data_IF_797878521882
#
_entry.id   IF_797878521882
#
_cell.length_a   1.000
_cell.length_b   1.000
_cell.length_c   1.000
_cell.angle_alpha   90.00
_cell.angle_beta   90.00
_cell.angle_gamma   90.00
#
_symmetry.space_group_name_H-M   'P 1'
#
loop_
_entity.id
_entity.type
_entity.pdbx_description
1 polymer ?
#
# COMPACT_ATOMS: atom_id res chain seq x y z
N UNK A 1 23.07 25.53 -15.66
CA UNK A 1 23.77 26.38 -16.22
C UNK A 1 22.72 26.58 -17.87
N UNK A 2 22.12 27.09 -17.76
CA UNK A 2 21.24 27.41 -19.06
C UNK A 2 21.89 28.69 -20.12
N UNK A 3 22.99 28.05 -21.19
CA UNK A 3 23.40 29.29 -21.87
C UNK A 3 22.18 29.81 -22.66
N UNK A 4 22.12 31.68 -22.14
CA UNK A 4 21.02 32.45 -22.37
C UNK A 4 21.04 32.71 -23.45
N UNK A 5 19.95 31.97 -24.46
CA UNK A 5 19.79 32.44 -25.62
C UNK A 5 19.94 33.94 -25.76
N UNK A 6 21.17 34.38 -26.77
CA UNK A 6 21.17 35.69 -27.36
C UNK A 6 20.14 35.66 -28.71
N UNK A 7 19.13 36.12 -28.59
CA UNK A 7 18.27 36.16 -29.70
C UNK A 7 17.46 37.63 -28.77
N UNK A 8 16.63 38.07 -29.36
CA UNK A 8 15.87 39.29 -29.70
C UNK A 8 14.86 38.92 -29.39
N UNK A 9 13.99 39.87 -28.55
CA UNK A 9 12.43 39.21 -27.85
C UNK A 9 11.65 38.79 -29.26
N UNK A 10 11.83 39.34 -30.55
CA UNK A 10 11.06 39.33 -31.48
C UNK A 10 11.25 38.23 -32.19
N UNK A 11 12.70 37.52 -32.15
CA UNK A 11 12.68 36.57 -32.71
C UNK A 11 12.43 35.59 -31.96
N UNK A 12 12.64 35.56 -30.66
CA UNK A 12 12.16 34.48 -29.58
C UNK A 12 10.49 34.54 -29.72
N UNK A 13 9.40 35.47 -29.95
CA UNK A 13 8.15 35.55 -30.08
C UNK A 13 8.01 34.81 -31.60
N UNK A 14 8.72 34.94 -32.70
CA UNK A 14 8.72 34.68 -34.10
C UNK A 14 8.89 32.82 -33.73
N UNK A 15 9.89 32.76 -33.08
CA UNK A 15 9.80 31.30 -32.68
C UNK A 15 8.65 30.19 -31.87
N UNK A 16 8.24 30.92 -31.03
CA UNK A 16 7.08 30.17 -29.87
C UNK A 16 6.34 30.30 -31.42
N UNK A 17 5.63 31.34 -32.05
CA UNK A 17 4.24 31.20 -32.56
C UNK A 17 4.98 30.12 -33.76
N UNK A 18 6.05 29.51 -34.27
CA UNK A 18 6.31 28.57 -34.94
C UNK A 18 6.34 27.22 -34.32
N UNK A 19 6.48 27.10 -32.82
CA UNK A 19 6.23 26.27 -31.90
C UNK A 19 4.86 25.92 -31.50
N UNK A 20 4.24 26.84 -31.74
CA UNK A 20 3.02 26.84 -31.67
C UNK A 20 1.89 25.99 -32.88
N UNK A 21 2.48 26.41 -33.99
CA UNK A 21 1.80 26.06 -34.76
C UNK A 21 2.87 24.54 -35.13
N UNK A 22 3.94 23.66 -34.83
CA UNK A 22 4.00 22.81 -35.37
C UNK A 22 3.76 22.39 -33.84
N UNK A 23 3.21 21.98 -32.61
CA UNK A 23 2.80 22.05 -31.42
C UNK A 23 1.34 21.09 -32.05
N UNK A 24 0.11 22.60 -32.35
CA UNK A 24 -0.68 22.14 -33.15
C UNK A 24 -1.20 21.24 -34.12
N UNK A 25 0.22 21.12 -35.21
CA UNK A 25 0.31 20.09 -36.36
C UNK A 25 0.41 18.73 -36.29
N UNK A 26 1.54 18.12 -35.01
CA UNK A 26 1.61 17.30 -34.77
C UNK A 26 0.59 16.67 -33.53
N UNK A 27 0.03 17.24 -32.77
CA UNK A 27 -1.18 16.92 -31.78
C UNK A 27 -2.61 17.05 -32.12
N UNK A 28 -2.75 17.33 -33.12
CA UNK A 28 -4.08 17.67 -33.92
C UNK A 28 -4.46 16.54 -34.54
N UNK A 29 -4.20 15.21 -34.45
CA UNK A 29 -5.20 14.13 -34.84
C UNK A 29 -5.87 13.24 -33.27
N UNK A 30 -6.71 13.40 -33.38
CA UNK A 30 -7.97 12.59 -32.31
C UNK A 30 -7.56 11.07 -32.30
N UNK A 31 -6.48 10.65 -32.84
CA UNK A 31 -5.56 9.42 -32.31
C UNK A 31 -4.81 9.64 -30.90
N UNK A 32 -4.97 8.87 -29.85
CA UNK A 32 -4.09 8.58 -28.88
C UNK A 32 -3.15 8.85 -29.10
N UNK A 33 -2.48 9.84 -28.39
CA UNK A 33 -0.85 10.68 -28.04
C UNK A 33 -0.36 9.72 -27.47
N UNK A 34 -0.74 8.76 -26.99
CA UNK A 34 0.40 7.75 -26.07
C UNK A 34 0.70 6.84 -27.06
N UNK A 35 0.58 6.24 -27.97
CA UNK A 35 0.96 5.74 -28.44
C UNK A 35 2.19 5.88 -30.14
N UNK A 36 1.78 7.55 -30.12
CA UNK A 36 2.73 8.23 -30.90
C UNK A 36 3.99 8.74 -30.63
N UNK A 37 5.21 8.91 -31.31
CA UNK A 37 6.21 9.73 -31.11
C UNK A 37 6.20 11.32 -31.65
N UNK A 38 5.05 12.11 -30.92
CA UNK A 38 4.75 12.98 -30.85
C UNK A 38 5.86 13.97 -30.92
N UNK A 39 6.43 13.77 -29.55
CA UNK A 39 7.88 14.50 -28.99
C UNK A 39 8.80 14.03 -29.82
N UNK A 40 9.41 13.23 -29.99
CA UNK A 40 10.35 13.20 -31.09
C UNK A 40 10.21 13.47 -32.20
N UNK A 41 8.93 13.56 -33.74
CA UNK A 41 8.50 14.50 -34.10
C UNK A 41 8.65 15.85 -34.05
N UNK A 42 8.05 16.23 -32.84
CA UNK A 42 8.49 17.66 -32.55
C UNK A 42 9.80 18.30 -32.65
N UNK A 43 10.79 17.64 -31.47
CA UNK A 43 12.06 18.14 -31.38
C UNK A 43 13.19 17.23 -32.62
N UNK A 44 12.69 16.67 -33.77
CA UNK A 44 13.22 16.64 -34.81
C UNK A 44 12.98 17.57 -35.74
N UNK A 45 11.63 18.11 -36.21
CA UNK A 45 11.50 19.40 -36.55
C UNK A 45 12.12 20.96 -35.94
N UNK A 46 12.32 20.63 -34.74
CA UNK A 46 12.61 21.79 -33.51
C UNK A 46 14.23 22.14 -33.95
N UNK A 47 15.05 21.14 -34.04
CA UNK A 47 16.62 20.67 -34.76
C UNK A 47 16.93 21.15 -35.83
N UNK A 48 16.30 21.49 -36.93
CA UNK A 48 16.04 22.11 -38.11
C UNK A 48 16.46 23.47 -37.92
N UNK A 49 15.49 23.85 -36.86
CA UNK A 49 14.51 25.48 -37.32
C UNK A 49 15.92 26.45 -36.45
N UNK A 50 16.60 25.64 -35.17
CA UNK A 50 17.19 25.58 -33.96
C UNK A 50 18.87 24.40 -33.91
N UNK A 51 19.91 25.03 -33.85
CA UNK A 51 20.85 24.64 -33.51
C UNK A 51 21.20 24.56 -32.41
N UNK A 52 20.13 25.26 -31.60
CA UNK A 52 20.64 25.37 -29.84
C UNK A 52 20.12 23.85 -29.36
N UNK A 53 19.94 23.84 -27.92
CA UNK A 53 19.23 22.83 -26.93
C UNK A 53 17.57 22.64 -26.95
N UNK A 54 17.14 22.07 -27.92
CA UNK A 54 15.73 21.78 -28.07
C UNK A 54 15.08 21.58 -26.55
N UNK A 55 15.37 20.79 -26.26
CA UNK A 55 14.57 21.30 -24.91
C UNK A 55 14.75 22.65 -23.58
N UNK A 56 15.97 23.23 -23.54
CA UNK A 56 15.61 24.35 -23.24
C UNK A 56 14.74 25.29 -23.75
N UNK A 57 14.46 24.94 -25.18
CA UNK A 57 13.32 26.04 -26.26
C UNK A 57 12.25 25.56 -25.78
N UNK A 58 12.19 24.43 -25.83
CA UNK A 58 10.84 24.10 -25.33
C UNK A 58 10.50 24.27 -24.00
N UNK A 59 11.19 24.11 -22.97
CA UNK A 59 10.86 24.81 -21.45
C UNK A 59 10.62 25.94 -21.63
N UNK A 60 11.34 26.78 -22.07
CA UNK A 60 11.10 28.21 -21.74
C UNK A 60 10.18 28.47 -22.89
N UNK A 61 9.38 28.00 -23.84
CA UNK A 61 8.36 28.06 -24.48
C UNK A 61 6.98 27.50 -23.92
N UNK A 62 7.31 26.52 -22.91
CA UNK A 62 6.20 25.96 -22.45
C UNK A 62 5.96 26.77 -21.11
N UNK A 63 6.66 27.16 -20.55
CA UNK A 63 6.43 28.03 -19.25
C UNK A 63 6.31 29.79 -19.97
N UNK A 64 6.29 29.78 -21.29
CA UNK A 64 5.49 31.10 -21.62
C UNK A 64 4.23 31.44 -21.93
N UNK A 65 3.68 29.46 -22.47
CA UNK A 65 2.54 28.98 -22.21
C UNK A 65 1.89 28.83 -21.24
N UNK A 66 2.23 28.55 -20.54
CA UNK A 66 1.48 28.33 -19.21
C UNK A 66 1.06 29.79 -18.41
N UNK A 67 2.09 30.56 -18.15
CA UNK A 67 1.88 31.83 -17.95
C UNK A 67 0.72 33.01 -18.52
N UNK A 68 0.70 32.56 -19.95
CA UNK A 68 -0.09 33.58 -20.30
C UNK A 68 -1.62 33.08 -21.08
N UNK A 69 -2.47 33.41 -21.05
CA UNK A 69 -3.81 33.23 -21.50
C UNK A 69 -3.68 32.12 -22.46
N UNK A 70 -4.55 30.89 -22.35
CA UNK A 70 -4.61 30.18 -23.51
C UNK A 70 -5.80 29.23 -23.23
N UNK A 71 -6.56 28.69 -24.58
CA UNK A 71 -7.18 27.57 -24.62
C UNK A 71 -7.55 26.46 -24.36
N UNK A 72 -8.45 25.76 -24.03
CA UNK A 72 -7.99 24.20 -23.34
C UNK A 72 -7.44 23.30 -24.09
N UNK A 73 -8.00 23.28 -25.31
CA UNK A 73 -7.01 22.45 -26.58
C UNK A 73 -5.97 22.63 -26.53
N UNK A 74 -5.12 24.29 -26.84
CA UNK A 74 -4.15 23.96 -26.93
C UNK A 74 -3.44 23.54 -25.72
N UNK A 75 -3.86 24.59 -24.39
CA UNK A 75 -3.43 24.18 -22.79
C UNK A 75 -2.89 22.29 -22.82
N UNK A 76 -4.17 21.68 -22.97
CA UNK A 76 -4.14 19.82 -23.30
C UNK A 76 -2.42 19.44 -24.02
N UNK A 77 -2.51 20.19 -25.66
CA UNK A 77 -1.09 19.68 -26.35
C UNK A 77 -0.01 20.14 -25.48
N UNK A 78 0.34 21.66 -24.60
CA UNK A 78 0.99 22.38 -23.82
C UNK A 78 1.60 21.51 -22.71
N UNK A 79 0.44 20.58 -22.13
CA UNK A 79 0.76 19.67 -20.52
C UNK A 79 1.35 18.66 -21.48
N UNK A 80 0.95 18.01 -22.40
CA UNK A 80 1.77 16.83 -22.97
C UNK A 80 2.89 16.96 -23.22
N UNK A 81 3.57 18.05 -23.71
CA UNK A 81 5.07 18.72 -23.84
C UNK A 81 5.52 18.60 -22.60
N UNK A 82 5.21 19.24 -21.19
CA UNK A 82 5.79 19.05 -20.66
C UNK A 82 5.64 18.27 -19.64
N UNK A 83 4.81 16.90 -20.11
CA UNK A 83 4.98 15.36 -19.27
C UNK A 83 6.27 14.94 -19.70
N UNK A 84 6.22 14.91 -21.35
CA UNK A 84 8.23 14.59 -22.29
C UNK A 84 9.28 15.60 -21.48
N UNK A 85 8.87 16.74 -21.25
CA UNK A 85 9.95 17.46 -20.55
C UNK A 85 10.56 16.81 -18.78
N UNK A 86 10.20 16.51 -18.46
CA UNK A 86 9.90 15.28 -17.41
C UNK A 86 10.45 15.97 -16.25
N UNK A 87 11.69 15.51 -15.37
CA UNK A 87 11.82 16.23 -14.30
C UNK A 87 12.49 17.39 -14.41
N UNK A 88 13.82 17.43 -15.95
CA UNK A 88 14.06 19.41 -15.89
C UNK A 88 13.81 20.51 -15.84
N UNK A 89 12.30 20.15 -16.36
CA UNK A 89 11.21 21.14 -16.75
C UNK A 89 10.81 21.84 -15.02
N UNK A 90 10.53 20.28 -13.72
CA UNK A 90 10.17 20.62 -12.67
C UNK A 90 11.24 21.25 -12.06
N UNK A 91 12.80 21.27 -12.27
CA UNK A 91 13.37 21.52 -12.02
C UNK A 91 13.87 23.11 -11.80
N UNK A 92 13.52 23.46 -13.27
CA UNK A 92 13.58 24.67 -13.92
C UNK A 92 12.13 25.39 -13.54
N UNK A 93 11.15 25.19 -13.39
CA UNK A 93 9.95 25.61 -12.35
C UNK A 93 10.16 25.92 -11.44
N UNK A 94 10.54 25.23 -10.04
CA UNK A 94 11.16 25.38 -8.61
C UNK A 94 12.07 26.65 -8.83
N UNK A 95 13.21 26.41 -9.58
CA UNK A 95 14.22 27.52 -9.76
C UNK A 95 13.71 29.02 -9.73
N UNK A 96 12.93 28.76 -10.38
CA UNK A 96 12.09 30.10 -11.41
C UNK A 96 10.88 31.10 -10.84
N UNK A 97 10.18 30.06 -10.29
CA UNK A 97 9.17 30.24 -9.33
C UNK A 97 8.07 31.06 -10.40
N UNK A 98 7.53 29.49 -11.33
CA UNK A 98 6.44 29.95 -12.26
C UNK A 98 5.18 30.47 -11.66
N UNK A 99 4.89 31.76 -12.59
CA UNK A 99 3.25 32.36 -12.11
C UNK A 99 2.47 31.24 -13.19
N UNK A 100 1.74 30.51 -13.06
CA UNK A 100 0.91 29.99 -13.45
C UNK A 100 -0.72 31.57 -14.48
N UNK A 101 -1.19 31.68 -14.95
CA UNK A 101 -2.62 31.96 -15.52
C UNK A 101 -3.27 31.96 -14.72
N UNK A 102 -3.86 32.65 -14.02
CA UNK A 102 -5.11 31.85 -12.96
C UNK A 102 -6.33 31.04 -14.26
N UNK A 103 -6.11 31.67 -15.20
CA UNK A 103 -7.27 31.20 -16.43
C UNK A 103 -6.78 29.80 -16.69
N UNK A 104 -5.69 29.90 -16.48
CA UNK A 104 -4.83 28.13 -17.01
C UNK A 104 -5.46 27.65 -15.73
N UNK A 105 -5.01 27.85 -14.76
CA UNK A 105 -5.44 27.11 -13.30
C UNK A 105 -7.11 26.40 -13.64
N UNK A 106 -8.20 26.89 -13.70
CA UNK A 106 -9.42 26.45 -14.07
C UNK A 106 -9.26 25.66 -14.91
N UNK A 107 -8.83 25.96 -16.32
CA UNK A 107 -8.61 25.24 -17.05
C UNK A 107 -8.14 23.96 -17.13
N UNK A 108 -7.22 23.80 -16.49
CA UNK A 108 -6.60 22.71 -16.14
C UNK A 108 -7.28 21.89 -14.51
N UNK A 109 -7.96 22.57 -13.84
CA UNK A 109 -8.80 21.95 -13.00
C UNK A 109 -10.23 21.16 -13.59
N UNK A 110 -10.34 21.82 -15.12
CA UNK A 110 -11.78 21.06 -15.88
C UNK A 110 -10.78 20.08 -16.53
N UNK A 111 -10.02 20.19 -17.01
CA UNK A 111 -9.33 18.77 -17.71
C UNK A 111 -8.62 17.78 -16.46
N UNK A 112 -8.20 17.91 -15.64
CA UNK A 112 -8.16 16.72 -14.75
C UNK A 112 -9.87 16.08 -14.29
N UNK A 113 -11.31 17.00 -14.14
CA UNK A 113 -12.05 17.06 -14.05
C UNK A 113 -12.53 16.00 -15.09
N UNK A 114 -12.47 16.60 -15.99
CA UNK A 114 -12.78 15.27 -17.88
C UNK A 114 -11.78 14.23 -18.11
N UNK A 115 -10.76 14.36 -17.49
CA UNK A 115 -9.66 13.13 -17.56
C UNK A 115 -10.67 11.88 -17.58
N UNK A 116 -10.07 10.68 -18.06
CA UNK A 116 -10.62 9.27 -18.80
C UNK A 116 -9.37 8.64 -18.88
N UNK A 117 -9.55 7.63 -18.18
CA UNK A 117 -8.44 6.27 -18.50
C UNK A 117 -9.24 5.81 -19.99
N UNK A 118 -8.40 5.44 -20.67
CA UNK A 118 -8.83 4.45 -22.26
C UNK A 118 -9.24 3.29 -21.93
N UNK A 119 -10.70 3.18 -22.44
CA UNK A 119 -10.54 1.77 -22.68
C UNK A 119 -10.48 0.83 -23.20
N UNK A 120 -9.04 0.53 -24.02
CA UNK A 120 -8.71 -0.75 -24.85
C UNK A 120 -8.43 -1.76 -24.12
N UNK A 121 -10.13 -2.20 -22.61
CA UNK A 121 -9.44 -3.64 -22.07
C UNK A 121 -10.65 -4.25 -23.36
N UNK A 122 -10.41 -5.75 -23.02
CA UNK A 122 -10.96 -6.67 -23.79
C UNK A 122 -12.46 -6.46 -24.10
N UNK A 123 -13.24 -7.15 -24.85
CA UNK A 123 -14.52 -7.15 -25.36
C UNK A 123 -15.19 -7.96 -24.16
N UNK A 124 -14.67 -8.67 -23.92
CA UNK A 124 -15.18 -9.60 -22.83
C UNK A 124 -14.97 -9.14 -21.03
N UNK A 125 -14.17 -7.86 -21.40
CA UNK A 125 -14.13 -6.96 -20.10
C UNK A 125 -15.40 -6.13 -20.13
N UNK A 126 -16.33 -5.79 -21.19
CA UNK A 126 -16.71 -4.71 -21.49
C UNK A 126 -18.50 -5.20 -20.76
N UNK A 127 -19.04 -6.52 -20.75
CA UNK A 127 -20.10 -6.76 -20.08
C UNK A 127 -20.20 -7.21 -18.61
N UNK A 128 -18.88 -7.10 -17.94
CA UNK A 128 -18.47 -6.56 -16.56
C UNK A 128 -18.08 -4.84 -16.14
N UNK A 129 -18.23 -4.22 -17.09
CA UNK A 129 -17.77 -3.32 -16.57
C UNK A 129 -19.02 -2.56 -15.86
N UNK A 130 -20.37 -2.19 -17.04
CA UNK A 130 -21.55 -1.57 -16.33
C UNK A 130 -21.58 -2.06 -14.57
N UNK A 131 -21.65 -3.11 -14.61
CA UNK A 131 -21.49 -3.64 -12.95
C UNK A 131 -20.14 -3.32 -11.70
N UNK A 132 -19.44 -3.45 -12.58
CA UNK A 132 -17.91 -2.71 -12.09
C UNK A 132 -17.94 -1.18 -11.65
N UNK A 133 -18.18 -0.21 -12.72
CA UNK A 133 -18.32 0.89 -12.02
C UNK A 133 -19.26 1.04 -11.58
N UNK A 134 -20.38 0.55 -11.65
CA UNK A 134 -21.92 0.92 -10.34
C UNK A 134 -21.05 0.43 -8.60
N UNK A 135 -20.56 -0.65 -8.93
CA UNK A 135 -20.17 -1.60 -7.58
C UNK A 135 -18.67 -0.53 -7.18
N UNK A 136 -17.97 0.18 -7.68
CA UNK A 136 -16.76 1.45 -7.19
C UNK A 136 -17.36 2.50 -6.65
N UNK A 137 -19.01 3.16 -7.55
CA UNK A 137 -19.33 3.87 -7.00
C UNK A 137 -20.26 3.28 -5.84
N UNK A 138 -20.38 2.81 -5.62
CA UNK A 138 -20.99 2.14 -4.19
C UNK A 138 -20.44 1.98 -3.63
N UNK A 139 -19.04 1.61 -3.54
CA UNK A 139 -17.98 1.12 -2.72
C UNK A 139 -17.41 2.39 -1.93
N UNK A 140 -17.31 3.27 -2.81
CA UNK A 140 -16.98 4.43 -2.07
C UNK A 140 -17.98 5.18 -1.22
N UNK A 141 -19.16 4.99 -1.82
CA UNK A 141 -20.20 5.71 -1.31
C UNK A 141 -20.54 4.99 0.49
N UNK A 142 -20.33 4.37 0.81
CA UNK A 142 -20.34 3.20 1.85
C UNK A 142 -18.98 3.04 2.32
N UNK A 143 -17.67 3.79 2.19
CA UNK A 143 -16.86 3.96 2.88
C UNK A 143 -15.72 2.16 2.72
N UNK A 144 -16.35 1.34 1.97
CA UNK A 144 -16.00 -0.24 1.70
C UNK A 144 -13.83 -0.54 0.94
N UNK A 145 -13.45 0.43 1.86
CA UNK A 145 -12.15 0.64 0.99
C UNK A 145 -11.34 -0.40 0.68
N UNK A 146 -11.64 -1.66 1.30
CA UNK A 146 -11.23 -2.85 1.55
C UNK A 146 -11.23 -3.70 0.30
N UNK A 147 -13.32 -3.94 -0.21
CA UNK A 147 -13.85 -4.14 -1.16
C UNK A 147 -13.28 -3.78 -2.37
N UNK A 148 -13.47 -2.02 -2.29
CA UNK A 148 -12.95 -1.51 -3.57
C UNK A 148 -11.44 -1.94 -4.00
N UNK A 149 -10.51 -1.36 -3.36
CA UNK A 149 -9.46 -2.45 -3.21
C UNK A 149 -8.89 -3.54 -4.60
N UNK A 150 -9.99 -4.53 -3.37
CA UNK A 150 -9.71 -6.02 -4.15
C UNK A 150 -10.47 -5.84 -5.42
N UNK A 151 -11.56 -5.40 -5.62
CA UNK A 151 -12.23 -5.02 -7.08
C UNK A 151 -11.14 -4.77 -8.07
N UNK A 152 -10.35 -3.39 -7.52
CA UNK A 152 -9.93 -3.06 -8.14
C UNK A 152 -8.15 -3.37 -8.79
N UNK A 153 -7.54 -3.93 -7.84
CA UNK A 153 -6.41 -3.38 -7.67
C UNK A 153 -5.75 -5.06 -8.95
N UNK A 154 -6.45 -5.31 -9.95
CA UNK A 154 -6.03 -6.01 -10.66
C UNK A 154 -5.70 -5.17 -12.31
N UNK A 155 -6.27 -4.31 -11.94
CA UNK A 155 -6.89 -3.22 -13.23
C UNK A 155 -5.48 -1.71 -13.14
N UNK A 156 -5.44 -1.78 -11.77
CA UNK A 156 -4.61 -0.86 -11.35
C UNK A 156 -3.22 -0.62 -11.71
N UNK A 157 -2.56 -1.87 -11.67
CA UNK A 157 -1.28 -1.55 -13.05
C UNK A 157 -1.19 -0.95 -14.43
N UNK A 158 -2.55 -0.98 -14.83
CA UNK A 158 -2.84 -0.27 -16.40
C UNK A 158 -2.64 0.54 -16.15
N UNK A 159 -3.56 1.68 -15.62
CA UNK A 159 -3.96 2.54 -15.08
C UNK A 159 -2.99 3.87 -15.77
N UNK A 160 -1.66 3.51 -14.45
CA UNK A 160 -0.92 4.54 -15.30
C UNK A 160 -0.27 4.80 -16.54
N UNK A 161 -0.52 3.45 -17.16
CA UNK A 161 -0.13 3.51 -18.46
C UNK A 161 -1.33 4.09 -19.49
N UNK A 162 -2.17 3.91 -19.26
CA UNK A 162 -3.59 4.38 -20.00
C UNK A 162 -4.19 5.70 -19.22
N UNK A 163 -3.87 6.56 -18.08
CA UNK A 163 -4.23 7.87 -17.92
C UNK A 163 -3.51 9.06 -19.23
N UNK A 164 -4.42 9.96 -19.20
CA UNK A 164 -4.20 10.92 -20.43
C UNK A 164 -2.88 11.58 -19.28
N UNK A 165 -1.74 11.84 -20.13
CA UNK A 165 -0.25 12.18 -19.70
C UNK A 165 -0.78 13.84 -19.52
N UNK A 166 -1.86 14.69 -20.44
CA UNK A 166 -1.83 16.13 -19.92
C UNK A 166 -2.76 16.00 -18.62
N UNK A 167 -3.28 15.18 -17.88
CA UNK A 167 -3.79 15.24 -16.47
C UNK A 167 -2.60 15.17 -15.58
N UNK A 168 -1.64 14.28 -15.55
CA UNK A 168 -0.68 13.86 -15.14
C UNK A 168 0.15 15.24 -14.83
N UNK A 169 0.34 16.08 -15.68
CA UNK A 169 0.84 17.23 -15.95
C UNK A 169 -0.02 18.20 -14.94
N UNK A 170 -0.76 18.22 -15.62
CA UNK A 170 -1.80 19.25 -15.06
C UNK A 170 -2.26 18.87 -13.32
N UNK A 171 -2.25 17.96 -12.94
CA UNK A 171 -2.04 17.31 -11.70
C UNK A 171 -0.71 18.04 -10.72
N UNK A 172 0.58 17.86 -11.63
CA UNK A 172 1.50 18.76 -10.69
C UNK A 172 1.87 19.61 -10.99
N UNK A 173 1.28 20.75 -11.75
CA UNK A 173 0.98 22.17 -11.97
C UNK A 173 0.27 22.36 -10.87
N UNK A 174 -1.07 21.60 -10.63
CA UNK A 174 -1.84 22.09 -9.29
C UNK A 174 -1.07 22.22 -7.99
N UNK A 175 -0.56 21.23 -7.96
CA UNK A 175 0.25 20.67 -6.57
C UNK A 175 1.99 21.84 -6.47
N UNK A 176 2.03 22.10 -7.48
CA UNK A 176 3.33 23.08 -7.37
C UNK A 176 2.61 24.79 -6.92
N UNK A 177 0.76 25.08 -7.34
CA UNK A 177 0.76 26.48 -7.26
C UNK A 177 -0.33 26.09 -6.63
N UNK A 178 -1.38 25.31 -5.97
CA UNK A 178 -3.05 25.48 -5.73
C UNK A 178 -2.53 25.08 -4.21
N UNK A 179 -3.50 25.70 -2.97
CA UNK A 179 -3.94 24.93 -1.94
C UNK A 179 -4.19 23.76 -1.54
N UNK A 180 -3.46 22.75 -0.64
CA UNK A 180 -4.26 21.45 -0.76
C UNK A 180 -5.89 20.97 -0.92
N UNK A 181 -5.81 22.11 -0.03
CA UNK A 181 -8.07 21.96 0.32
C UNK A 181 -8.38 22.30 -1.27
N UNK A 182 -7.90 23.47 -2.02
CA UNK A 182 -8.74 23.73 -3.43
C UNK A 182 -8.31 22.51 -4.21
N UNK A 183 -7.12 21.54 -4.36
CA UNK A 183 -7.08 20.66 -5.12
C UNK A 183 -8.03 19.50 -4.85
N UNK A 184 -7.40 19.25 -3.34
CA UNK A 184 -9.02 18.17 -2.99
C UNK A 184 -10.31 18.30 -3.32
N UNK A 185 -10.98 19.37 -3.31
CA UNK A 185 -12.44 19.67 -3.61
C UNK A 185 -12.69 19.30 -5.49
N UNK A 186 -11.55 19.61 -6.19
CA UNK A 186 -11.22 19.06 -7.35
C UNK A 186 -11.03 17.26 -7.58
N UNK A 187 -10.26 17.17 -6.75
CA UNK A 187 -10.06 15.40 -7.37
C UNK A 187 -11.21 14.42 -6.57
N UNK A 188 -12.10 15.47 -5.43
CA UNK A 188 -12.83 13.85 -4.90
C UNK A 188 -14.28 13.86 -6.16
N UNK A 189 -14.20 15.03 -6.98
CA UNK A 189 -14.63 14.77 -8.32
C UNK A 189 -14.42 13.36 -9.30
N UNK A 190 -13.18 13.19 -8.90
CA UNK A 190 -12.36 12.50 -9.84
C UNK A 190 -12.75 11.28 -10.09
N UNK A 191 -12.80 10.14 -11.19
CA UNK A 191 -12.94 8.70 -11.17
C UNK A 191 -11.52 7.88 -10.35
N UNK A 192 -11.59 7.25 -9.90
CA UNK A 192 -10.56 6.49 -8.80
C UNK A 192 -9.59 6.02 -10.14
N UNK A 193 -10.05 5.17 -11.06
CA UNK A 193 -9.38 4.87 -11.99
C UNK A 193 -8.21 5.63 -12.56
N UNK A 194 -8.63 6.80 -12.95
CA UNK A 194 -8.13 8.14 -13.34
C UNK A 194 -7.11 8.63 -12.39
N UNK A 195 -7.34 8.73 -10.88
CA UNK A 195 -6.48 9.82 -10.05
C UNK A 195 -5.50 8.41 -9.75
N UNK A 196 -5.72 7.04 -9.64
CA UNK A 196 -5.06 6.09 -9.63
C UNK A 196 -3.76 6.02 -10.31
N UNK A 197 -4.40 6.17 -11.88
CA UNK A 197 -3.24 6.43 -13.09
C UNK A 197 -2.71 7.93 -12.81
N UNK A 198 -3.05 8.79 -12.54
CA UNK A 198 -2.09 9.77 -12.24
C UNK A 198 -1.07 9.81 -11.16
N UNK A 199 -1.76 9.04 -9.72
CA UNK A 199 -1.08 9.28 -8.29
C UNK A 199 0.48 8.48 -8.94
N UNK A 200 0.13 6.81 -9.89
CA UNK A 200 1.09 6.00 -9.99
C UNK A 200 2.42 6.69 -10.82
N UNK A 201 1.85 7.89 -11.68
CA UNK A 201 3.03 8.72 -12.37
C UNK A 201 4.12 10.11 -11.70
N UNK A 202 3.14 10.00 -9.80
CA UNK A 202 3.71 11.30 -9.50
C UNK A 202 4.71 10.21 -8.34
N UNK A 203 6.08 11.28 -8.37
CA UNK A 203 6.78 11.01 -7.48
C UNK A 203 6.04 10.64 -5.93
N UNK A 204 6.64 9.25 -5.06
CA UNK A 204 6.25 8.82 -4.20
C UNK A 204 6.24 10.17 -2.80
N UNK A 205 7.53 10.48 -2.73
CA UNK A 205 7.60 11.23 -1.69
C UNK A 205 7.16 12.87 -1.68
N UNK A 206 6.61 13.21 -2.79
CA UNK A 206 6.03 14.27 -3.47
C UNK A 206 4.08 13.89 -3.45
N UNK A 207 3.87 12.58 -3.40
CA UNK A 207 2.36 12.21 -3.40
C UNK A 207 2.65 12.30 -2.01
N UNK A 208 2.84 11.64 -1.00
CA UNK A 208 3.23 11.79 0.43
C UNK A 208 2.96 12.73 1.19
N UNK A 209 3.75 14.01 0.48
CA UNK A 209 3.69 15.03 1.37
C UNK A 209 2.35 16.19 1.14
N UNK A 210 2.03 15.97 -0.13
CA UNK A 210 0.58 16.38 0.03
C UNK A 210 -0.40 15.43 0.28
N UNK A 211 -0.65 14.05 0.78
CA UNK A 211 -1.74 13.38 1.22
C UNK A 211 -1.57 13.77 2.41
N UNK A 212 -0.55 14.11 3.27
CA UNK A 212 -0.41 14.20 5.15
C UNK A 212 -0.95 15.63 5.34
N UNK A 213 -1.30 16.53 4.22
CA UNK A 213 -2.40 17.69 4.38
C UNK A 213 -3.84 17.68 4.17
N UNK A 214 -4.07 16.45 3.62
CA UNK A 214 -5.42 16.59 2.83
C UNK A 214 -6.06 15.38 3.78
N UNK A 215 -7.48 15.62 3.96
CA UNK A 215 -8.25 14.95 4.75
C UNK A 215 -8.97 13.99 3.97
N UNK A 216 -9.21 14.26 3.14
CA UNK A 216 -10.51 12.86 2.17
C UNK A 216 -9.65 11.66 1.96
N UNK A 217 -10.18 11.02 2.73
CA UNK A 217 -10.01 9.32 2.91
C UNK A 217 -10.23 8.66 1.60
N UNK A 218 -10.85 9.19 0.47
CA UNK A 218 -10.81 8.78 -1.03
C UNK A 218 -9.18 8.94 -1.63
N UNK A 219 -9.24 10.31 -1.56
CA UNK A 219 -7.68 10.56 -1.92
C UNK A 219 -6.95 9.85 -1.12
N UNK A 220 -6.57 10.45 0.30
CA UNK A 220 -5.40 9.55 0.98
C UNK A 220 -5.02 7.59 0.48
N UNK A 221 -7.20 6.59 0.09
CA UNK A 221 -6.50 5.71 0.25
C UNK A 221 -5.90 5.22 -1.43
N UNK A 222 -6.74 6.17 -2.40
CA UNK A 222 -6.08 6.14 -3.85
C UNK A 222 -4.68 6.25 -3.60
N UNK A 223 -4.15 7.05 -3.47
CA UNK A 223 -2.48 7.69 -3.26
C UNK A 223 -1.68 6.26 -2.22
N UNK A 224 -2.20 6.06 -1.10
CA UNK A 224 -1.47 4.55 -0.74
C UNK A 224 -1.65 3.44 -1.68
N UNK A 225 -2.65 3.56 -1.86
CA UNK A 225 -3.08 2.19 -3.42
C UNK A 225 -2.14 2.35 -4.46
N UNK A 226 -1.53 3.46 -4.87
CA UNK A 226 -0.85 3.68 -5.91
C UNK A 226 0.66 3.67 -5.77
N UNK A 227 0.91 3.79 -4.17
CA UNK A 227 2.57 3.95 -4.03
C UNK A 227 2.28 2.42 -3.41
N UNK A 228 1.59 1.50 -2.77
CA UNK A 228 1.57 0.36 -2.78
C UNK A 228 0.96 -0.60 -3.44
N UNK A 229 1.34 -1.12 -4.63
CA UNK A 229 0.38 -1.96 -5.65
C UNK A 229 0.32 -3.08 -5.32
N UNK A 230 -0.55 -4.29 -5.84
CA UNK A 230 -1.07 -5.16 -4.95
C UNK A 230 0.36 -6.19 -5.64
N UNK A 231 0.98 -6.13 -6.49
CA UNK A 231 2.02 -6.66 -6.88
C UNK A 231 3.36 -6.83 -6.38
N UNK A 232 3.67 -6.13 -4.76
CA UNK A 232 4.36 -6.18 -4.14
C UNK A 232 5.68 -5.47 -4.50
N UNK A 233 5.48 -4.99 -5.68
CA UNK A 233 7.09 -3.98 -5.40
C UNK A 233 6.96 -2.52 -5.57
N UNK A 234 6.85 -2.58 -3.69
CA UNK A 234 6.84 -1.34 -3.09
C UNK A 234 8.28 -0.09 -3.85
N UNK A 235 8.04 0.33 -4.73
CA UNK A 235 9.11 1.30 -5.07
C UNK A 235 10.14 2.41 -4.39
N UNK A 236 9.66 1.87 -3.11
CA UNK A 236 10.24 3.17 -2.17
C UNK A 236 11.59 2.55 -1.34
N UNK A 237 12.89 2.84 -1.38
CA UNK A 237 14.33 2.76 -0.85
C UNK A 237 13.70 2.98 0.50
N UNK A 238 14.22 2.09 1.38
CA UNK A 238 14.47 2.62 2.85
C UNK A 238 14.56 4.07 3.15
N UNK A 239 14.20 4.69 3.83
CA UNK A 239 14.22 5.99 3.96
C UNK A 239 13.31 6.65 4.99
N UNK A 240 14.47 7.12 6.18
CA UNK A 240 13.51 7.53 7.58
C UNK A 240 12.29 8.68 7.45
N UNK A 241 12.56 9.68 6.10
CA UNK A 241 11.54 10.99 6.08
C UNK A 241 10.26 10.27 5.42
N UNK A 242 10.56 9.68 4.52
CA UNK A 242 9.47 8.28 4.15
C UNK A 242 8.62 8.06 5.07
N UNK A 243 9.15 7.21 6.20
CA UNK A 243 8.76 6.14 6.97
C UNK A 243 8.32 6.86 8.29
N UNK A 244 8.46 8.28 8.79
CA UNK A 244 8.05 9.20 9.67
C UNK A 244 6.81 9.79 9.21
N UNK A 245 6.57 10.15 7.61
CA UNK A 245 5.74 10.35 6.76
C UNK A 245 4.36 9.45 6.62
N UNK A 246 4.96 8.35 6.60
CA UNK A 246 3.86 7.48 6.28
C UNK A 246 3.13 7.22 7.68
N UNK A 247 3.87 6.95 8.73
CA UNK A 247 3.19 6.93 9.99
C UNK A 247 2.36 8.35 10.61
N UNK A 248 2.92 9.06 10.12
CA UNK A 248 1.74 10.30 10.40
C UNK A 248 0.44 10.13 9.41
N UNK A 249 0.86 9.70 8.37
CA UNK A 249 -0.72 9.64 7.63
C UNK A 249 -1.25 8.29 8.39
N UNK A 250 -0.72 7.71 8.93
CA UNK A 250 -1.52 6.47 9.57
C UNK A 250 -2.11 6.74 10.68
N UNK A 251 -1.60 7.97 11.56
CA UNK A 251 -2.02 8.02 12.54
C UNK A 251 -3.24 8.95 12.25
N UNK A 252 -2.99 10.18 11.56
CA UNK A 252 -3.80 10.82 10.87
C UNK A 252 -5.33 9.79 10.77
N UNK A 253 -5.14 8.93 9.45
CA UNK A 253 -6.17 7.82 9.56
C UNK A 253 -6.80 7.20 10.97
N UNK A 254 -6.39 6.58 11.90
CA UNK A 254 -6.36 6.23 12.89
C UNK A 254 -7.26 7.02 13.97
N UNK A 255 -7.40 8.45 13.23
CA UNK A 255 -8.58 9.11 13.71
C UNK A 255 -10.31 9.24 13.73
N UNK A 256 -10.11 8.08 12.60
CA UNK A 256 -11.46 7.54 12.08
C UNK A 256 -11.22 5.86 12.17
N UNK A 257 -11.47 5.18 12.87
CA UNK A 257 -11.43 4.30 13.25
C UNK A 257 -12.00 2.80 12.43
N UNK A 258 -12.87 3.19 11.98
CA UNK A 258 -13.54 2.71 10.06
C UNK A 258 -12.72 2.54 9.18
N UNK A 259 -12.16 3.44 9.22
CA UNK A 259 -10.59 4.15 7.81
C UNK A 259 -9.43 2.92 8.21
N UNK A 260 -9.04 3.46 9.35
CA UNK A 260 -7.59 2.85 9.25
C UNK A 260 -7.86 1.56 9.48
N UNK A 261 -9.62 0.65 9.86
CA UNK A 261 -9.40 -0.88 9.85
C UNK A 261 -9.61 -1.36 8.75
N UNK A 262 -10.26 -0.37 7.66
CA UNK A 262 -10.00 -0.69 6.20
C UNK A 262 -8.66 -0.67 5.46
N UNK A 263 -7.91 0.13 5.96
CA UNK A 263 -6.26 0.39 5.53
C UNK A 263 -5.27 -1.01 5.86
N UNK A 264 -5.68 -1.19 7.08
CA UNK A 264 -5.36 -2.52 8.22
C UNK A 264 -5.94 -3.79 6.93
N UNK A 265 -7.27 -4.14 6.51
CA UNK A 265 -7.80 -4.60 6.03
C UNK A 265 -7.18 -4.94 4.45
N UNK A 266 -6.54 -4.06 3.77
CA UNK A 266 -5.61 -4.09 2.61
C UNK A 266 -4.08 -4.23 2.78
N UNK A 267 -3.22 -3.44 3.54
CA UNK A 267 -2.35 -4.18 4.36
C UNK A 267 -1.37 -4.99 5.12
N UNK A 268 -2.81 -5.86 5.63
CA UNK A 268 -2.27 -6.51 6.57
C UNK A 268 -2.80 -8.14 6.47
N UNK A 269 -3.50 -8.62 5.46
CA UNK A 269 -4.26 -9.73 4.78
C UNK A 269 -2.88 -10.23 3.94
N UNK A 270 -1.92 -9.87 3.75
CA UNK A 270 -1.14 -10.40 3.01
C UNK A 270 0.35 -9.61 3.74
N UNK A 271 0.83 -9.73 4.96
CA UNK A 271 1.95 -8.93 5.47
C UNK A 271 3.13 -8.66 4.57
N UNK A 272 3.12 -10.40 4.02
CA UNK A 272 4.85 -10.76 2.81
C UNK A 272 4.73 -9.99 1.52
N UNK A 273 3.38 -8.81 1.08
CA UNK A 273 3.66 -7.80 -0.04
C UNK A 273 3.66 -6.32 0.45
N UNK A 274 3.90 -6.33 2.21
CA UNK A 274 4.04 -5.11 2.29
C UNK A 274 4.94 -5.01 3.47
N UNK A 275 5.97 -5.64 3.48
CA UNK A 275 6.83 -5.94 4.23
C UNK A 275 7.16 -4.56 5.04
N UNK A 276 7.90 -3.55 4.68
CA UNK A 276 7.91 -2.12 4.76
C UNK A 276 7.10 -1.76 5.99
N UNK A 277 5.40 -1.64 5.29
CA UNK A 277 4.34 -1.17 5.88
C UNK A 277 4.47 -1.72 7.59
N UNK A 278 5.13 -2.64 7.51
CA UNK A 278 4.77 -3.35 8.78
C UNK A 278 5.27 -2.81 10.29
N UNK A 279 6.50 -2.23 10.05
CA UNK A 279 7.37 -1.24 11.11
C UNK A 279 6.71 -0.16 10.93
N UNK A 280 6.08 0.52 10.27
CA UNK A 280 5.26 1.43 9.99
C UNK A 280 4.09 1.71 10.95
N UNK A 281 2.67 0.18 10.74
CA UNK A 281 1.99 -0.05 11.26
C UNK A 281 1.95 -0.41 13.28
N UNK A 282 3.50 -0.73 12.73
CA UNK A 282 3.94 -1.10 14.55
C UNK A 282 3.80 0.41 15.31
N UNK A 283 4.67 1.77 14.76
CA UNK A 283 4.54 2.38 15.19
C UNK A 283 3.28 3.49 14.98
N UNK A 284 2.40 3.24 14.06
CA UNK A 284 1.31 3.72 14.19
C UNK A 284 0.31 3.05 15.38
N UNK A 285 0.22 1.70 15.91
CA UNK A 285 -0.28 1.73 17.28
C UNK A 285 0.68 2.25 18.01
N UNK A 286 1.85 2.05 18.17
CA UNK A 286 1.97 2.59 18.98
C UNK A 286 2.19 4.32 19.71
N UNK A 287 1.66 5.04 18.70
CA UNK A 287 1.37 6.70 18.53
C UNK A 287 -0.35 6.73 18.76
N UNK A 288 -1.07 5.87 18.40
CA UNK A 288 -2.56 6.14 18.22
C UNK A 288 -3.17 5.53 19.73
N UNK A 289 -1.80 4.58 20.48
CA UNK A 289 -2.37 3.95 21.84
C UNK A 289 -3.91 3.41 22.45
N UNK A 290 -4.25 2.78 21.38
CA UNK A 290 -6.04 2.47 20.91
C UNK A 290 -5.92 0.78 21.32
N UNK A 291 -6.92 0.44 21.98
CA UNK A 291 -7.18 -1.03 22.40
C UNK A 291 -7.97 -1.20 20.75
N UNK A 292 -8.66 -0.43 20.61
CA UNK A 292 -9.46 -0.58 19.62
C UNK A 292 -9.34 -0.76 18.32
N UNK A 293 -7.86 0.06 17.82
CA UNK A 293 -7.14 -0.12 17.04
C UNK A 293 -6.20 -1.51 16.62
N UNK A 294 -5.71 -1.88 18.12
CA UNK A 294 -5.35 -3.45 18.51
C UNK A 294 -5.86 -4.14 17.86
N UNK A 295 -7.37 -4.25 18.51
CA UNK A 295 -7.96 -5.09 18.16
C UNK A 295 -8.33 -5.30 16.08
N UNK A 296 -8.58 -4.39 16.02
CA UNK A 296 -8.89 -3.80 14.38
C UNK A 296 -7.49 -4.66 13.41
N UNK A 297 -6.46 -4.02 14.15
CA UNK A 297 -5.33 -4.71 14.16
C UNK A 297 -5.07 -6.05 13.59
N UNK A 298 -5.37 -6.95 15.04
CA UNK A 298 -5.68 -8.10 14.95
C UNK A 298 -6.29 -9.27 13.88
N UNK A 299 -7.49 -8.50 14.02
CA UNK A 299 -8.51 -8.71 12.91
C UNK A 299 -8.37 -9.08 11.73
N UNK A 300 -7.48 -7.82 11.34
CA UNK A 300 -6.76 -7.66 9.92
C UNK A 300 -5.94 -9.06 9.56
N UNK A 301 -5.11 -8.98 10.46
CA UNK A 301 -4.30 -10.64 10.18
C UNK A 301 -5.44 -11.76 10.14
N UNK A 302 -5.72 -12.09 8.66
CA UNK A 302 -6.40 -13.22 8.82
C UNK A 302 -5.53 -14.78 9.14
N UNK A 303 -6.19 -15.11 10.22
CA UNK A 303 -5.45 -16.04 11.09
C UNK A 303 -5.70 -17.66 9.91
N UNK A 304 -4.53 -18.29 9.95
CA UNK A 304 -4.57 -19.48 8.80
C UNK A 304 -3.22 -20.13 9.18
N UNK A 305 -2.85 -21.19 8.94
CA UNK A 305 -2.13 -22.07 9.60
C UNK A 305 -0.88 -22.17 8.61
N UNK A 306 0.10 -21.80 9.40
CA UNK A 306 1.54 -21.26 8.81
C UNK A 306 2.89 -22.86 9.21
N UNK A 307 3.34 -22.78 8.45
CA UNK A 307 4.83 -23.05 7.88
C UNK A 307 5.62 -22.67 9.40
N UNK A 308 7.06 -22.68 9.84
CA UNK A 308 7.55 -22.44 10.68
C UNK A 308 8.40 -21.31 10.14
N UNK A 309 8.59 -21.68 8.89
CA UNK A 309 9.56 -20.42 7.83
C UNK A 309 8.75 -19.67 7.02
N UNK A 310 7.50 -19.63 7.75
CA UNK A 310 6.62 -18.23 6.65
C UNK A 310 7.26 -16.41 6.99
N UNK A 311 7.62 -16.18 6.04
CA UNK A 311 7.93 -14.60 6.46
C UNK A 311 7.33 -14.18 6.95
N UNK A 312 5.28 -14.32 6.53
CA UNK A 312 4.42 -13.39 7.28
C UNK A 312 4.85 -13.17 8.74
N UNK A 313 4.93 -14.51 9.72
CA UNK A 313 5.49 -14.83 10.83
C UNK A 313 6.38 -13.32 11.36
N UNK A 314 7.49 -13.48 10.40
CA UNK A 314 8.96 -12.26 10.87
C UNK A 314 8.19 -10.98 10.33
N UNK A 315 7.68 -10.80 9.74
CA UNK A 315 6.96 -9.33 9.30
C UNK A 315 5.93 -8.98 10.09
N UNK A 316 5.30 -9.64 11.15
CA UNK A 316 4.35 -9.66 12.06
C UNK A 316 4.50 -9.25 13.11
N UNK A 317 6.23 -10.32 13.89
CA UNK A 317 6.99 -9.79 14.55
C UNK A 317 7.67 -8.76 14.44
N UNK A 318 7.99 -8.23 13.54
CA UNK A 318 8.71 -6.66 13.18
C UNK A 318 7.43 -5.67 13.18
N UNK A 319 5.83 -5.86 13.25
CA UNK A 319 5.43 -4.85 13.47
C UNK A 319 4.98 -5.06 15.19
N UNK A 320 4.67 -6.12 15.45
CA UNK A 320 4.59 -6.03 17.29
C UNK A 320 5.79 -5.66 18.10
N UNK A 321 7.18 -5.91 17.87
CA UNK A 321 8.35 -5.52 17.98
C UNK A 321 8.32 -4.19 18.31
N UNK A 322 8.28 -3.34 17.30
CA UNK A 322 8.31 -1.84 16.79
C UNK A 322 7.04 -1.27 17.87
N UNK A 323 5.91 -1.55 17.73
CA UNK A 323 5.15 -1.10 18.79
C UNK A 323 5.19 -1.72 20.31
N UNK A 324 6.31 -2.58 20.36
CA UNK A 324 6.70 -2.76 22.19
C UNK A 324 7.26 -1.76 22.59
N UNK A 325 8.57 -1.80 21.90
CA UNK A 325 9.77 -0.37 21.88
C UNK A 325 9.11 0.92 22.14
N UNK A 326 7.76 1.19 20.85
CA UNK A 326 7.53 2.82 20.87
C UNK A 326 6.68 3.13 21.83
N UNK A 327 5.81 1.95 22.32
CA UNK A 327 4.57 2.29 22.97
C UNK A 327 4.94 2.58 24.30
N UNK A 328 4.42 3.93 24.95
CA UNK A 328 4.68 4.37 26.26
C UNK A 328 3.51 3.94 27.65
N UNK A 329 2.45 3.39 26.92
CA UNK A 329 1.34 3.00 27.71
C UNK A 329 2.07 1.00 27.99
N UNK A 330 2.47 0.58 28.64
CA UNK A 330 3.07 -0.88 29.58
C UNK A 330 1.64 -1.63 29.32
N UNK A 331 0.58 -0.67 30.52
CA UNK A 331 -0.83 -1.74 30.58
C UNK A 331 -0.96 -2.01 28.95
N UNK A 332 -1.11 -1.21 28.16
CA UNK A 332 -1.49 -1.75 26.61
C UNK A 332 -1.20 -2.71 25.87
N UNK A 333 0.47 -2.74 25.90
CA UNK A 333 1.36 -3.53 25.44
C UNK A 333 0.85 -5.29 26.11
N UNK A 334 0.49 -4.85 27.47
CA UNK A 334 0.30 -6.31 28.20
C UNK A 334 -1.41 -6.57 27.88
N UNK A 335 -2.22 -5.59 27.47
CA UNK A 335 -3.51 -5.88 26.95
C UNK A 335 -3.40 -6.13 25.51
N UNK A 336 -2.61 -5.73 24.92
CA UNK A 336 -2.06 -6.12 23.10
C UNK A 336 -1.95 -7.64 23.29
N UNK A 337 -0.70 -8.33 23.72
CA UNK A 337 -0.72 -9.79 23.97
C UNK A 337 -2.27 -10.36 24.54
N UNK A 338 -2.67 -10.19 25.65
CA UNK A 338 -3.94 -10.96 25.88
C UNK A 338 -4.77 -11.53 24.53
N UNK A 339 -5.36 -9.72 23.98
CA UNK A 339 -5.85 -9.73 22.77
C UNK A 339 -5.19 -10.57 21.64
N UNK A 340 -4.08 -10.97 21.24
CA UNK A 340 -3.82 -11.68 20.66
C UNK A 340 -3.82 -13.20 21.19
N UNK A 341 -3.75 -13.61 22.57
CA UNK A 341 -4.02 -14.60 23.11
C UNK A 341 -5.34 -15.32 23.23
N UNK A 342 -6.52 -14.46 23.35
CA UNK A 342 -8.02 -14.45 23.13
C UNK A 342 -8.34 -14.96 21.64
N UNK A 343 -7.60 -14.17 20.71
CA UNK A 343 -8.16 -14.37 19.10
C UNK A 343 -7.51 -15.71 18.90
N UNK A 344 -6.13 -16.31 19.22
CA UNK A 344 -5.65 -17.43 18.58
C UNK A 344 -6.37 -18.41 19.47
N UNK A 345 -6.80 -18.29 20.53
CA UNK A 345 -7.61 -19.74 21.52
C UNK A 345 -8.88 -19.86 21.27
N UNK A 346 -9.42 -18.91 20.74
CA UNK A 346 -10.72 -19.09 19.70
C UNK A 346 -10.64 -19.49 18.58
N UNK A 347 -9.46 -19.19 17.45
CA UNK A 347 -9.14 -19.96 16.52
C UNK A 347 -9.32 -21.37 16.30
N UNK A 348 -8.03 -21.72 17.25
CA UNK A 348 -7.74 -22.96 17.29
C UNK A 348 -7.92 -23.91 16.47
N UNK A 349 -7.05 -23.14 15.56
CA UNK A 349 -6.46 -23.80 14.01
C UNK A 349 -7.92 -24.32 13.43
N UNK A 350 -8.62 -23.43 13.21
CA UNK A 350 -10.03 -23.46 12.67
C UNK A 350 -10.24 -25.26 12.37
N UNK A 351 -10.24 -25.83 12.97
CA UNK A 351 -10.53 -27.67 12.78
C UNK A 351 -12.03 -27.98 12.92
N UNK A 352 -12.90 -27.21 12.99
CA UNK A 352 -14.36 -26.83 13.27
C UNK A 352 -14.55 -27.05 11.43
N UNK A 353 -13.83 -26.27 10.70
CA UNK A 353 -14.37 -26.25 9.30
C UNK A 353 -14.12 -27.25 8.43
N UNK A 354 -13.89 -27.94 8.94
CA UNK A 354 -13.31 -29.38 8.00
C UNK A 354 -11.62 -29.38 7.79
N UNK A 355 -11.25 -28.76 8.57
CA UNK A 355 -9.69 -28.62 8.16
C UNK A 355 -8.94 -29.86 9.17
N UNK A 356 -8.33 -30.70 8.63
CA UNK A 356 -7.34 -31.83 8.81
C UNK A 356 -6.06 -31.18 9.21
N UNK A 357 -5.66 -31.55 10.55
CA UNK A 357 -4.26 -30.61 10.89
C UNK A 357 -3.18 -32.61 10.89
N UNK A 358 -2.84 -32.25 9.62
CA UNK A 358 -1.46 -33.54 9.41
C UNK A 358 -0.23 -33.40 10.27
N UNK A 359 0.30 -32.13 10.65
CA UNK A 359 1.25 -31.84 11.05
C UNK A 359 1.07 -30.96 11.58
N UNK A 360 2.31 -30.17 12.53
CA UNK A 360 2.33 -29.24 13.25
C UNK A 360 2.06 -28.21 12.70
N UNK A 361 1.09 -26.65 13.13
CA UNK A 361 1.09 -25.56 12.04
C UNK A 361 1.64 -24.55 13.53
N UNK A 362 1.79 -23.47 12.77
CA UNK A 362 1.88 -22.08 13.27
C UNK A 362 1.44 -21.03 13.50
N UNK A 363 1.09 -20.01 14.02
CA UNK A 363 0.54 -18.94 13.05
C UNK A 363 1.14 -17.30 13.15
N UNK A 364 0.69 -16.95 12.65
CA UNK A 364 1.03 -15.49 11.86
C UNK A 364 1.53 -14.50 13.22
N UNK A 365 0.68 -14.86 14.43
CA UNK A 365 0.84 -14.03 15.43
C UNK A 365 2.02 -15.06 16.42
N UNK A 366 2.28 -16.03 16.57
CA UNK A 366 3.04 -16.78 17.72
C UNK A 366 3.66 -15.72 18.61
N UNK A 367 4.90 -14.58 18.07
CA UNK A 367 5.32 -13.85 18.22
C UNK A 367 4.61 -13.25 19.97
N UNK A 368 3.28 -12.71 19.25
CA UNK A 368 2.11 -12.51 20.42
C UNK A 368 1.75 -13.52 21.74
N UNK A 369 1.67 -14.52 21.00
CA UNK A 369 1.95 -15.28 22.25
C UNK A 369 2.68 -15.89 23.00
N UNK A 370 3.96 -15.61 22.96
CA UNK A 370 4.67 -16.12 23.50
C UNK A 370 4.92 -14.79 24.20
N UNK A 371 4.94 -13.92 24.04
CA UNK A 371 4.93 -12.58 24.73
C UNK A 371 4.11 -12.42 25.69
N UNK A 372 2.56 -13.02 25.24
CA UNK A 372 1.64 -13.46 26.52
C UNK A 372 2.12 -14.26 27.45
N UNK A 373 2.49 -15.27 26.98
CA UNK A 373 3.38 -16.32 28.32
C UNK A 373 4.72 -15.91 29.17
N UNK A 374 5.16 -15.14 28.92
CA UNK A 374 6.43 -14.36 29.63
C UNK A 374 5.85 -13.17 30.26
N UNK A 375 4.87 -12.43 29.79
CA UNK A 375 4.14 -11.38 30.54
C UNK A 375 3.60 -11.72 31.59
N UNK A 376 3.02 -12.59 31.86
CA UNK A 376 1.19 -13.30 32.51
C UNK A 376 2.13 -14.20 33.40
N UNK A 377 3.41 -15.25 32.84
CA UNK A 377 3.49 -16.57 33.57
C UNK A 377 5.02 -16.15 33.88
N UNK A 378 5.18 -16.93 35.49
CA UNK A 378 6.37 -17.05 35.93
C UNK A 378 6.47 -19.12 35.45
N UNK A 379 8.05 -19.22 35.48
CA UNK A 379 8.72 -20.27 34.90
C UNK A 379 7.83 -21.24 35.79
N UNK A 380 7.58 -21.61 36.73
CA UNK A 380 6.11 -22.52 37.16
C UNK A 380 4.91 -22.64 36.40
N UNK A 381 4.40 -21.60 36.73
CA UNK A 381 3.29 -21.43 35.57
C UNK A 381 3.31 -22.10 34.35
N UNK A 382 4.45 -21.94 33.46
CA UNK A 382 4.77 -22.45 31.88
C UNK A 382 4.82 -23.85 32.39
N UNK A 383 6.00 -24.13 33.65
CA UNK A 383 6.09 -25.72 33.58
C UNK A 383 4.85 -26.30 34.03
N UNK A 384 3.75 -25.86 35.03
CA UNK A 384 2.87 -26.35 34.98
C UNK A 384 1.70 -26.68 33.75
N UNK A 385 1.32 -25.49 33.32
CA UNK A 385 0.79 -26.11 31.65
C UNK A 385 1.59 -26.58 30.91
N UNK A 386 2.53 -26.88 30.21
CA UNK A 386 3.45 -27.60 30.02
C UNK A 386 2.68 -29.25 30.17
N UNK A 387 3.26 -29.56 31.70
CA UNK A 387 2.81 -30.77 32.34
C UNK A 387 0.86 -31.03 31.74
N UNK A 388 0.29 -29.98 31.96
CA UNK A 388 -1.22 -30.27 31.63
C UNK A 388 -1.65 -30.87 30.37
N UNK A 389 -0.76 -30.11 29.24
CA UNK A 389 -0.57 -30.34 27.94
C UNK A 389 0.12 -31.87 27.25
N UNK A 390 0.47 -32.35 28.30
CA UNK A 390 0.87 -32.98 28.27
C UNK A 390 0.27 -34.43 28.40
N UNK A 391 -0.31 -34.24 29.91
CA UNK A 391 -1.38 -35.25 30.27
C UNK A 391 -2.62 -35.37 28.89
N UNK A 392 -3.20 -34.21 28.43
CA UNK A 392 -3.90 -33.99 26.91
C UNK A 392 -3.32 -34.88 26.16
N UNK A 393 -2.07 -34.82 26.09
CA UNK A 393 -1.64 -35.81 24.73
C UNK A 393 -1.67 -37.47 25.49
N UNK A 394 -1.28 -37.86 26.57
CA UNK A 394 -1.46 -39.05 26.72
C UNK A 394 -2.75 -39.88 26.58
N UNK A 395 -4.18 -38.28 27.03
CA UNK A 395 -5.16 -39.05 26.72
C UNK A 395 -5.62 -39.26 25.50
N UNK A 396 -5.20 -38.68 24.24
CA UNK A 396 -5.45 -39.28 22.83
C UNK A 396 -5.47 -40.52 23.07
N UNK A 397 -4.38 -41.02 23.43
CA UNK A 397 -4.04 -42.68 23.41
C UNK A 397 -5.90 -43.31 24.20
N UNK A 398 -6.02 -42.96 24.56
CA UNK A 398 -7.39 -43.25 25.38
C UNK A 398 -8.87 -43.11 24.09
N UNK A 399 -8.47 -42.38 23.85
CA UNK A 399 -9.89 -42.05 23.12
C UNK A 399 -10.24 -42.79 21.26
N UNK A 400 -11.28 -42.97 21.36
CA UNK A 400 -11.74 -43.55 20.01
C UNK A 400 -11.98 -42.99 18.89
N UNK A 401 -11.42 -43.13 17.96
CA UNK A 401 -11.47 -41.85 16.38
C UNK A 401 -11.68 -42.66 15.49
N UNK A 402 -12.37 -42.01 14.45
CA UNK A 402 -13.38 -42.44 13.33
C UNK A 402 -12.55 -43.02 12.51
N UNK A 403 -11.06 -42.33 12.35
CA UNK A 403 -9.68 -42.57 11.54
C UNK A 403 -8.26 -42.24 12.39
N UNK A 404 -6.92 -42.02 11.10
CA UNK A 404 -5.88 -41.92 11.37
C UNK A 404 -5.69 -40.59 11.58
N UNK A 405 -6.86 -39.72 10.57
CA UNK A 405 -6.47 -38.40 9.83
C UNK A 405 -7.18 -37.40 11.63
N UNK A 406 -8.30 -38.00 12.23
CA UNK A 406 -8.84 -37.21 13.03
C UNK A 406 -7.91 -37.32 14.41
N UNK A 407 -7.08 -38.81 14.25
CA UNK A 407 -6.43 -38.73 15.59
C UNK A 407 -4.65 -37.78 15.33
N UNK A 408 -4.26 -38.04 14.17
CA UNK A 408 -3.31 -37.00 13.47
C UNK A 408 -4.19 -35.86 13.99
N UNK A 409 -4.96 -35.01 13.55
CA UNK A 409 -5.38 -33.66 14.01
C UNK A 409 -5.66 -33.59 15.20
N UNK A 410 -5.79 -34.25 16.18
CA UNK A 410 -5.90 -33.75 17.57
C UNK A 410 -4.60 -33.92 18.61
N UNK A 411 -3.59 -34.73 17.68
CA UNK A 411 -2.18 -34.55 18.42
C UNK A 411 -1.45 -34.06 17.99
N UNK A 412 -1.26 -33.24 16.49
CA UNK A 412 -0.81 -32.10 15.99
C UNK A 412 -1.37 -30.48 16.51
N UNK A 413 -2.78 -30.60 16.83
CA UNK A 413 -3.16 -29.96 16.92
C UNK A 413 -2.61 -28.99 18.59
N UNK A 414 -2.70 -30.52 19.64
CA UNK A 414 -1.75 -30.02 20.95
C UNK A 414 0.05 -29.99 20.89
N UNK A 415 0.30 -30.26 20.00
CA UNK A 415 1.70 -29.56 19.64
C UNK A 415 1.92 -28.71 18.60
N UNK A 416 0.55 -28.17 18.23
CA UNK A 416 1.18 -27.01 17.74
C UNK A 416 0.64 -25.67 18.67
N UNK A 417 -0.42 -25.90 19.85
CA UNK A 417 -0.35 -25.01 20.97
C UNK A 417 0.48 -24.86 21.99
N UNK A 418 1.52 -26.13 22.11
CA UNK A 418 2.57 -26.31 22.90
C UNK A 418 4.17 -25.90 22.24
N UNK A 419 3.72 -25.22 20.69
CA UNK A 419 5.20 -24.84 20.11
C UNK A 419 5.44 -23.12 20.71
N UNK A 420 4.73 -22.54 20.75
CA UNK A 420 4.73 -21.03 21.34
C UNK A 420 5.03 -21.42 22.71
N UNK A 421 4.63 -21.92 23.64
CA UNK A 421 4.68 -22.10 25.23
C UNK A 421 5.60 -22.98 25.82
N UNK A 422 6.19 -23.72 24.67
CA UNK A 422 7.45 -24.25 25.07
C UNK A 422 8.54 -23.16 24.53
N UNK A 423 8.67 -22.49 23.75
CA UNK A 423 9.29 -21.70 23.37
C UNK A 423 9.71 -20.21 24.16
N UNK A 424 8.58 -19.90 25.13
CA UNK A 424 8.59 -19.28 25.86
C UNK A 424 9.03 -19.89 27.15
N UNK A 425 9.42 -20.95 27.61
CA UNK A 425 10.04 -21.79 28.43
C UNK A 425 11.79 -21.62 28.15
N UNK A 426 11.51 -21.34 27.35
CA UNK A 426 13.32 -21.88 26.69
C UNK A 426 13.89 -20.58 26.34
N UNK A 427 13.12 -19.23 26.44
CA UNK A 427 13.56 -18.03 26.97
C UNK A 427 13.83 -17.63 27.72
N UNK A 428 12.82 -18.09 29.07
CA UNK A 428 12.81 -18.30 30.39
C UNK A 428 14.05 -18.38 30.88
N UNK A 429 14.58 -18.91 30.08
CA UNK A 429 16.00 -19.95 30.76
C UNK A 429 17.30 -19.18 29.94
N UNK A 430 16.92 -18.76 28.79
CA UNK A 430 18.16 -18.10 28.00
C UNK A 430 17.14 -16.91 27.38
N UNK A 431 17.06 -15.67 27.84
CA UNK A 431 16.93 -14.16 27.28
C UNK A 431 17.37 -13.52 26.05
N UNK A 432 18.63 -14.44 25.47
CA UNK A 432 19.06 -13.96 24.15
C UNK A 432 18.15 -14.26 22.75
N UNK A 433 17.32 -15.16 23.37
CA UNK A 433 16.68 -15.87 22.46
C UNK A 433 15.48 -14.95 21.94
N UNK A 434 15.32 -15.14 20.39
CA UNK A 434 14.10 -14.10 19.88
C UNK A 434 12.82 -15.00 20.29
N UNK A 435 11.61 -14.07 20.49
CA UNK A 435 10.20 -14.66 20.69
C UNK A 435 9.73 -14.95 20.00
N UNK A 436 10.38 -15.09 18.63
CA UNK A 436 9.51 -15.92 17.34
C UNK A 436 10.41 -16.93 17.04
N UNK A 437 9.58 -18.16 17.43
CA UNK A 437 10.27 -19.27 17.08
C UNK A 437 10.62 -19.51 15.62
N UNK A 438 11.41 -19.43 14.88
CA UNK A 438 11.72 -19.51 13.32
C UNK A 438 13.07 -20.49 12.92
N UNK A 439 12.29 -21.19 11.87
CA UNK A 439 13.32 -22.11 11.02
C UNK A 439 13.64 -23.18 11.79
N UNK A 440 13.33 -23.76 13.35
CA UNK A 440 12.73 -25.06 14.04
C UNK A 440 12.03 -25.50 14.69
N UNK A 441 11.66 -26.42 14.62
CA UNK A 441 9.98 -26.73 15.57
C UNK A 441 10.72 -27.88 16.78
N UNK A 442 10.06 -27.38 18.17
CA UNK A 442 10.33 -28.57 19.13
C UNK A 442 10.00 -29.61 19.08
N UNK A 443 10.56 -30.51 19.15
CA UNK A 443 10.14 -32.13 18.95
C UNK A 443 9.96 -33.09 20.56
N UNK A 444 8.98 -32.86 20.93
CA UNK A 444 8.20 -33.66 22.02
C UNK A 444 8.51 -35.20 22.16
N UNK A 445 9.82 -35.33 22.57
CA UNK A 445 10.49 -36.65 22.55
C UNK A 445 9.61 -37.37 23.54
N UNK A 446 9.91 -38.74 22.96
CA UNK A 446 8.72 -39.68 24.76
C UNK A 446 7.67 -40.14 24.12
N UNK A 447 6.77 -39.09 23.56
CA UNK A 447 5.28 -38.75 23.30
C UNK A 447 4.89 -40.76 22.33
N UNK A 448 5.56 -40.90 21.36
CA UNK A 448 5.36 -42.08 20.80
C UNK A 448 5.45 -43.59 21.64
N UNK A 449 5.51 -43.45 22.73
CA UNK A 449 5.34 -44.76 24.24
C UNK A 449 3.53 -44.55 24.39
N UNK A 450 3.02 -43.47 24.60
CA UNK A 450 1.71 -43.44 25.22
C UNK A 450 0.91 -43.74 24.11
N UNK A 451 0.76 -43.75 23.07
CA UNK A 451 0.18 -44.39 21.78
C UNK A 451 -0.37 -45.89 21.26
N UNK A 452 -1.07 -46.45 22.57
CA UNK A 452 -1.58 -47.83 22.30
C UNK A 452 -3.03 -47.35 21.12
N UNK A 453 -2.47 -47.62 19.80
CA UNK A 453 -4.19 -47.24 18.83
C UNK A 453 -5.07 -48.16 19.17
N UNK A 454 -6.39 -47.30 19.06
CA UNK A 454 -7.44 -48.15 19.03
C UNK A 454 -8.26 -47.40 17.80
N UNK A 455 -7.71 -47.81 16.86
CA UNK A 455 -8.82 -47.70 15.41
C UNK A 455 -9.98 -48.25 15.08
N UNK A 456 -11.32 -47.66 15.29
CA UNK A 456 -12.21 -48.12 14.88
C UNK A 456 -12.40 -49.04 13.37
N UNK A 457 -12.57 -50.60 13.07
CA UNK A 457 -12.69 -51.11 11.55
C UNK A 457 -13.42 -50.29 11.07
#
# INVERSE_FOLDING_TARGET
MINSIKKTDSEITDLYLLIDELVSVIYDSDEDLRFRDSYGQLCGKLSYINELDVNSLLMNWAVSRVESETNITFLKKVLHVINHLGFSFWEYVRANQLKINNKNIEIIKELLLSAKVSQELSISERYTQNNFFEKIVDFKKRNAWSELYVTTHSASEWFQYFVERSAVSGFKILLECSLPEELESVLDGIDISVLWGIFANIDSLVLLNFIDKIESKFIVFTALSSIFPYNGSAPLEEDLIIDDLLVNIFVKAGSDINFISELFNIFNHYPTRYERLQKIIGNTLARLESEDVIVNYYKSLSLYTLGCEDKARVYVKNCLETFEVNCQDKLLINRCWEIAFELWSDWNFDISLNNYLIEIKYSIIDFAIVKYYLSKCNQKQIDDLIEENFNKIKDIGSKWYLGKIDLNTDWNKLKSQMQPLYHAQKISLDSTLSPLQDGFKYDFENLSKYVSFRVGN
#
